data_IF_268716957409
#
_entry.id   IF_268716957409
#
_cell.length_a   1.000
_cell.length_b   1.000
_cell.length_c   1.000
_cell.angle_alpha   90.00
_cell.angle_beta   90.00
_cell.angle_gamma   90.00
#
_symmetry.space_group_name_H-M   'P 1'
#
loop_
_entity.id
_entity.type
_entity.pdbx_description
1 polymer ?
#
# COMPACT_ATOMS: atom_id res chain seq x y z
N UNK A 1 -2.37 -40.28 48.44
CA UNK A 1 -1.72 -39.32 47.69
C UNK A 1 -2.87 -39.01 47.36
N UNK A 2 -2.85 -37.63 47.31
CA UNK A 2 -3.33 -36.36 46.88
C UNK A 2 -2.54 -34.89 46.31
N UNK A 3 -2.43 -35.61 44.63
CA UNK A 3 -1.64 -34.46 44.14
C UNK A 3 -2.66 -33.25 43.69
N UNK A 4 -2.55 -32.23 43.88
CA UNK A 4 -2.63 -30.60 43.78
C UNK A 4 -1.66 -30.56 42.53
N UNK A 5 -2.73 -30.21 41.30
CA UNK A 5 -2.86 -29.61 40.14
C UNK A 5 -2.38 -28.07 39.83
N UNK A 6 -1.03 -27.24 40.34
CA UNK A 6 -1.35 -25.67 40.29
C UNK A 6 -1.59 -25.37 39.12
N UNK A 7 -2.76 -24.37 39.14
CA UNK A 7 -3.10 -23.65 37.45
C UNK A 7 -2.44 -22.85 37.10
N UNK A 8 -1.44 -22.27 36.40
CA UNK A 8 -0.43 -21.30 35.94
C UNK A 8 -1.30 -20.03 35.59
N UNK A 9 -2.09 -19.06 36.38
CA UNK A 9 -3.11 -18.24 35.90
C UNK A 9 -2.13 -17.22 34.37
N UNK A 10 -1.43 -17.44 33.38
CA UNK A 10 -1.35 -16.84 32.30
C UNK A 10 -2.28 -15.68 32.48
N UNK A 11 -1.18 -14.51 32.63
CA UNK A 11 -2.17 -12.64 32.97
C UNK A 11 -1.60 -12.62 31.24
N UNK A 12 -2.47 -12.94 30.40
CA UNK A 12 -2.48 -12.35 28.97
C UNK A 12 -2.61 -11.06 29.29
N UNK A 13 -1.60 -9.67 29.06
CA UNK A 13 -1.49 -8.60 29.10
C UNK A 13 -2.21 -7.96 27.76
N UNK A 14 -3.70 -7.85 27.98
CA UNK A 14 -4.83 -7.01 26.79
C UNK A 14 -3.91 -5.99 26.70
N UNK A 15 -3.41 -5.52 25.81
CA UNK A 15 -2.58 -3.64 25.82
C UNK A 15 -3.91 -3.66 25.17
N UNK A 16 -4.52 -1.94 25.62
CA UNK A 16 -6.06 -1.77 25.77
C UNK A 16 -5.43 -1.27 23.74
N UNK A 17 -6.40 -1.42 23.05
CA UNK A 17 -6.18 -1.85 21.59
C UNK A 17 -6.51 0.11 21.47
N UNK A 18 -5.30 0.65 21.43
CA UNK A 18 -5.59 2.07 20.89
C UNK A 18 -5.71 2.54 19.38
N UNK A 19 -6.01 4.12 19.29
CA UNK A 19 -5.90 4.22 17.53
C UNK A 19 -4.40 4.24 17.15
N UNK A 20 -4.72 4.66 15.86
CA UNK A 20 -3.00 3.98 14.89
C UNK A 20 -2.31 5.46 15.90
N UNK A 21 -1.06 4.79 16.30
CA UNK A 21 0.20 5.00 16.98
C UNK A 21 0.64 6.07 16.25
N UNK A 22 2.25 7.49 16.84
CA UNK A 22 2.42 8.06 15.90
C UNK A 22 3.82 7.40 15.01
N UNK A 23 4.15 5.78 15.02
CA UNK A 23 4.70 5.39 14.21
C UNK A 23 3.80 4.76 13.05
N UNK A 24 2.55 4.40 13.35
CA UNK A 24 1.38 4.20 12.50
C UNK A 24 1.39 5.34 11.41
N UNK A 25 0.93 6.78 12.20
CA UNK A 25 0.95 7.76 11.26
C UNK A 25 2.31 7.93 10.29
N UNK A 26 3.53 7.69 10.77
CA UNK A 26 4.85 7.86 10.32
C UNK A 26 4.86 7.29 8.86
N UNK A 27 4.32 6.06 9.34
CA UNK A 27 4.17 5.23 7.81
C UNK A 27 3.45 5.71 7.60
N UNK A 28 2.21 6.19 7.43
CA UNK A 28 1.43 6.45 6.16
C UNK A 28 1.85 7.81 5.70
N UNK A 29 2.47 8.85 6.36
CA UNK A 29 3.54 9.49 5.51
C UNK A 29 4.14 9.42 5.14
N UNK A 30 4.88 8.66 5.38
CA UNK A 30 6.58 8.06 4.12
C UNK A 30 5.78 7.68 3.29
N UNK A 31 4.24 6.66 2.88
CA UNK A 31 4.03 6.36 1.95
C UNK A 31 3.01 7.24 1.54
N UNK A 32 2.60 8.28 1.52
CA UNK A 32 1.99 9.27 1.01
C UNK A 32 3.57 9.71 0.03
N UNK A 33 4.56 10.44 0.51
CA UNK A 33 5.58 10.97 -0.18
C UNK A 33 6.06 9.80 -0.40
N UNK A 34 6.29 8.40 -0.42
CA UNK A 34 6.96 8.07 -1.22
C UNK A 34 5.94 7.23 -2.98
N UNK A 35 4.92 7.51 -2.59
CA UNK A 35 3.68 8.01 -4.04
C UNK A 35 3.77 8.81 -4.76
N UNK A 36 3.55 9.66 -4.00
CA UNK A 36 4.42 11.26 -4.61
C UNK A 36 4.89 11.05 -5.53
N UNK A 37 6.62 10.43 -4.67
CA UNK A 37 7.77 10.31 -5.50
C UNK A 37 7.27 9.73 -6.70
N UNK A 38 6.91 8.83 -6.86
CA UNK A 38 6.88 7.35 -7.74
C UNK A 38 6.24 8.02 -8.71
N UNK A 39 4.93 8.69 -8.78
CA UNK A 39 3.93 9.47 -9.44
C UNK A 39 4.73 10.68 -10.35
N UNK A 40 5.20 11.35 -9.47
CA UNK A 40 6.39 12.84 -10.43
C UNK A 40 7.95 12.06 -11.12
N UNK A 41 8.33 10.59 -10.58
CA UNK A 41 9.44 10.43 -11.34
C UNK A 41 8.83 8.87 -11.72
N UNK A 42 7.78 8.74 -12.35
CA UNK A 42 7.24 7.89 -12.72
C UNK A 42 8.15 6.94 -14.19
N UNK A 43 8.19 7.53 -15.09
CA UNK A 43 9.12 7.18 -16.05
C UNK A 43 10.90 6.95 -15.68
N UNK A 44 11.37 7.44 -15.28
CA UNK A 44 12.70 7.12 -14.30
C UNK A 44 12.76 6.31 -13.34
N UNK A 45 11.49 5.69 -12.61
CA UNK A 45 11.58 4.57 -11.58
C UNK A 45 11.11 3.43 -12.55
N UNK A 46 10.15 3.53 -13.50
CA UNK A 46 9.60 2.49 -14.24
C UNK A 46 10.29 2.34 -15.50
N UNK A 47 11.31 2.40 -15.08
CA UNK A 47 12.61 2.16 -16.82
C UNK A 47 13.93 1.97 -16.29
N UNK A 48 14.10 0.56 -16.34
CA UNK A 48 15.46 -0.30 -16.48
C UNK A 48 16.21 0.07 -17.39
N UNK A 49 17.02 0.57 -17.60
CA UNK A 49 17.97 0.83 -19.19
C UNK A 49 19.30 -0.52 -18.61
N UNK A 50 19.91 -0.82 -19.58
CA UNK A 50 21.30 -1.59 -19.69
C UNK A 50 22.58 -1.22 -19.88
N UNK A 51 23.77 -0.68 -18.64
CA UNK A 51 24.77 0.03 -18.72
C UNK A 51 25.30 0.00 -19.71
N UNK A 52 25.30 -0.93 -20.84
CA UNK A 52 25.81 -0.97 -21.90
C UNK A 52 25.29 -0.60 -23.24
N UNK A 53 24.47 0.68 -23.12
CA UNK A 53 23.78 0.86 -23.70
C UNK A 53 22.64 -0.04 -24.33
N UNK A 54 22.18 -0.48 -24.18
CA UNK A 54 20.97 -1.60 -24.38
C UNK A 54 19.98 -1.27 -24.11
N UNK A 55 18.62 -2.08 -25.09
CA UNK A 55 17.48 -1.82 -24.59
C UNK A 55 16.75 -1.33 -23.51
N UNK A 56 16.44 0.01 -22.99
CA UNK A 56 15.56 0.48 -22.50
C UNK A 56 14.22 -0.83 -21.95
N UNK A 57 13.45 -1.37 -20.84
CA UNK A 57 13.27 -1.93 -20.63
C UNK A 57 11.74 -1.53 -19.21
N UNK A 58 10.96 -1.07 -19.28
CA UNK A 58 9.71 -0.62 -18.67
C UNK A 58 9.94 -1.60 -17.41
N UNK A 59 9.69 -1.26 -16.08
CA UNK A 59 9.25 -2.23 -14.85
C UNK A 59 8.37 -1.51 -13.83
N UNK A 60 7.23 -2.60 -13.63
CA UNK A 60 6.73 -2.59 -12.49
C UNK A 60 7.01 -2.97 -11.18
N UNK A 61 7.90 -3.19 -10.85
CA UNK A 61 8.58 -3.66 -10.04
C UNK A 61 8.26 -1.82 -8.34
N UNK A 62 8.73 -0.85 -8.89
CA UNK A 62 9.11 -0.01 -8.04
C UNK A 62 7.10 0.64 -7.46
N UNK A 63 6.39 0.21 -8.55
CA UNK A 63 4.99 0.22 -8.37
C UNK A 63 4.39 -0.46 -6.89
N UNK A 64 5.18 -1.95 -6.80
CA UNK A 64 4.87 -2.42 -6.01
C UNK A 64 5.24 -2.33 -4.61
N UNK A 65 6.74 -1.79 -4.34
CA UNK A 65 7.58 -1.43 -3.45
C UNK A 65 6.96 -0.03 -2.88
N UNK A 66 6.46 1.03 -3.51
CA UNK A 66 5.63 2.10 -3.11
C UNK A 66 4.28 1.78 -2.04
N UNK A 67 3.93 1.08 -3.06
CA UNK A 67 2.28 0.82 -2.65
C UNK A 67 2.20 -0.49 -1.85
N UNK A 68 3.29 -0.67 -0.91
CA UNK A 68 4.03 -1.99 0.30
C UNK A 68 3.44 -3.36 0.42
N UNK A 69 3.46 -4.14 -1.30
CA UNK A 69 3.33 -4.96 -1.46
C UNK A 69 4.98 -5.48 -2.04
N UNK A 70 5.60 -5.49 -1.75
CA UNK A 70 7.28 -6.22 -2.02
C UNK A 70 7.89 -6.18 -1.07
N UNK A 71 8.01 -6.02 0.10
CA UNK A 71 9.04 -5.91 1.86
C UNK A 71 7.83 -5.93 2.72
N UNK A 72 8.28 -6.45 3.45
CA UNK A 72 7.68 -6.47 4.80
C UNK A 72 8.17 -4.77 5.60
N UNK A 73 9.50 -4.50 5.08
CA UNK A 73 10.05 -3.13 5.60
C UNK A 73 9.07 -2.22 5.11
N UNK A 74 8.32 -2.23 4.28
CA UNK A 74 7.75 -0.71 3.15
C UNK A 74 7.29 -0.18 4.29
N UNK A 75 6.64 1.15 3.95
CA UNK A 75 6.24 1.85 4.76
C UNK A 75 4.95 1.76 4.63
N UNK A 76 3.69 1.39 3.76
CA UNK A 76 2.58 0.94 3.53
C UNK A 76 2.32 -0.46 3.48
N UNK A 77 3.48 -1.59 4.09
CA UNK A 77 3.26 -2.84 3.93
C UNK A 77 1.99 -3.66 5.46
N UNK A 78 0.52 -3.47 4.81
CA UNK A 78 -0.05 -4.18 5.29
C UNK A 78 -0.69 -3.01 6.45
N UNK A 79 -0.71 -1.89 5.92
CA UNK A 79 -1.44 -0.57 6.21
C UNK A 79 -3.07 -0.81 6.64
N UNK A 80 -3.71 -1.53 6.19
CA UNK A 80 -4.74 -2.13 6.33
C UNK A 80 -4.77 -2.13 7.85
N UNK A 81 -3.74 -3.06 8.70
CA UNK A 81 -4.01 -3.50 9.85
C UNK A 81 -3.88 -2.24 10.57
N UNK A 82 -2.99 -1.11 10.10
CA UNK A 82 -3.62 0.24 10.69
C UNK A 82 -4.41 1.37 10.63
N UNK A 83 -5.16 1.07 9.33
CA UNK A 83 -6.61 1.54 9.57
C UNK A 83 -7.39 0.62 10.31
N UNK A 84 -7.67 -0.56 10.57
CA UNK A 84 -8.03 -0.96 11.55
C UNK A 84 -8.26 -0.99 13.02
N UNK A 85 -7.57 -0.22 13.16
CA UNK A 85 -7.10 0.81 14.38
C UNK A 85 -8.35 1.89 14.84
N UNK A 86 -8.67 2.64 13.51
CA UNK A 86 -9.36 3.93 13.63
C UNK A 86 -10.79 3.56 13.98
N UNK A 87 -11.25 2.20 14.43
CA UNK A 87 -12.69 1.76 15.25
C UNK A 87 -12.22 2.14 16.81
N UNK A 88 -10.81 2.43 17.43
CA UNK A 88 -10.13 3.15 18.83
C UNK A 88 -10.13 4.41 18.79
N UNK A 89 -10.42 5.17 17.67
CA UNK A 89 -10.53 6.43 17.97
C UNK A 89 -12.12 7.24 18.52
N UNK A 90 -12.08 8.01 19.21
CA UNK A 90 -13.28 9.04 19.21
C UNK A 90 -13.49 9.98 17.96
N UNK A 91 -14.37 9.95 16.67
CA UNK A 91 -14.09 10.51 15.81
C UNK A 91 -15.47 11.16 15.20
N UNK A 92 -15.22 12.29 14.79
CA UNK A 92 -16.85 12.92 14.04
C UNK A 92 -17.29 11.98 13.07
N UNK A 93 -18.18 11.83 13.01
CA UNK A 93 -19.10 10.43 12.44
C UNK A 93 -18.66 11.13 10.33
N UNK A 94 -18.40 12.33 10.26
CA UNK A 94 -18.10 12.74 9.12
C UNK A 94 -16.65 12.78 8.43
N UNK A 95 -16.16 12.44 9.95
CA UNK A 95 -14.59 11.86 9.55
C UNK A 95 -14.37 10.49 9.45
N UNK A 96 -15.58 9.67 10.18
CA UNK A 96 -15.39 8.16 10.61
C UNK A 96 -15.49 7.87 8.39
N UNK A 97 -16.90 8.34 8.15
CA UNK A 97 -17.11 7.69 6.80
C UNK A 97 -15.87 8.11 5.71
N UNK A 98 -15.75 9.26 5.48
CA UNK A 98 -14.74 9.83 5.21
C UNK A 98 -13.61 8.79 4.57
N UNK A 99 -13.48 8.75 6.18
CA UNK A 99 -11.90 7.89 6.11
C UNK A 99 -12.08 6.70 5.64
N UNK A 100 -13.79 5.80 5.56
CA UNK A 100 -14.04 4.78 5.34
C UNK A 100 -14.47 3.96 3.71
N UNK A 101 -14.85 5.51 3.31
CA UNK A 101 -15.01 5.68 1.55
C UNK A 101 -13.03 5.65 1.58
N UNK A 102 -12.72 6.51 1.69
CA UNK A 102 -11.04 6.47 1.42
C UNK A 102 -10.24 5.04 1.55
N UNK A 103 -11.13 4.30 2.74
CA UNK A 103 -9.88 2.65 2.90
C UNK A 103 -10.63 2.00 2.32
N UNK A 104 -11.80 2.07 1.32
CA UNK A 104 -12.70 1.06 0.14
C UNK A 104 -11.81 1.82 -1.27
N UNK A 105 -11.47 2.47 -1.53
CA UNK A 105 -10.90 3.66 -2.85
C UNK A 105 -9.55 3.28 -2.80
N UNK A 106 -8.89 3.55 -1.45
CA UNK A 106 -7.44 2.81 -1.14
C UNK A 106 -7.35 1.35 -1.80
N UNK A 107 -8.24 0.35 -0.97
CA UNK A 107 -8.11 -1.06 -1.12
C UNK A 107 -8.42 -1.41 -2.56
N UNK A 108 -9.41 -0.67 -2.93
CA UNK A 108 -9.49 -1.51 -4.66
C UNK A 108 -8.51 -0.98 -5.29
N UNK A 109 -8.09 0.51 -5.27
CA UNK A 109 -7.22 0.92 -6.25
C UNK A 109 -5.76 0.05 -6.11
N UNK A 110 -5.28 -0.56 -4.40
CA UNK A 110 -4.07 -0.84 -4.33
C UNK A 110 -3.65 -2.66 -4.98
N UNK A 111 -5.41 -3.12 -4.79
CA UNK A 111 -5.58 -4.60 -5.63
C UNK A 111 -5.22 -4.50 -6.65
N UNK A 112 -5.79 -3.36 -7.46
CA UNK A 112 -6.08 -3.26 -9.14
C UNK A 112 -4.26 -2.54 -9.76
N UNK A 113 -3.71 -1.90 -9.15
CA UNK A 113 -2.67 -1.37 -9.32
C UNK A 113 -1.37 -2.38 -9.69
N UNK A 114 -1.50 -3.48 -8.62
CA UNK A 114 -0.44 -4.39 -8.15
C UNK A 114 -1.21 -5.59 -8.94
N UNK A 115 -2.28 -5.90 -9.37
CA UNK A 115 -2.67 -6.54 -10.56
C UNK A 115 -2.46 -6.12 -11.84
N UNK A 116 -2.47 -5.26 -11.93
CA UNK A 116 -1.97 -4.46 -13.56
C UNK A 116 -0.34 -4.63 -13.82
N UNK A 117 0.26 -4.01 -12.20
CA UNK A 117 1.53 -4.09 -12.38
C UNK A 117 2.12 -5.52 -13.22
N UNK A 118 1.65 -6.51 -11.89
CA UNK A 118 1.70 -8.03 -12.49
C UNK A 118 1.61 -8.33 -14.05
N UNK A 119 0.07 -8.18 -14.43
CA UNK A 119 0.45 -8.65 -15.94
C UNK A 119 0.91 -7.80 -16.94
N UNK A 120 1.72 -6.26 -16.98
CA UNK A 120 2.50 -5.83 -17.54
C UNK A 120 4.03 -6.38 -17.41
N UNK A 121 4.30 -7.16 -16.41
CA UNK A 121 5.83 -8.01 -16.67
C UNK A 121 5.66 -8.93 -17.47
N UNK A 122 4.27 -9.29 -18.03
CA UNK A 122 3.95 -10.84 -19.50
C UNK A 122 3.54 -9.91 -20.27
N UNK A 123 3.39 -8.70 -20.70
CA UNK A 123 2.77 -7.89 -21.63
C UNK A 123 3.63 -8.13 -23.35
N UNK A 124 5.12 -8.54 -23.09
CA UNK A 124 6.05 -8.76 -24.13
C UNK A 124 5.64 -10.61 -24.53
N UNK A 125 5.18 -11.18 -23.33
CA UNK A 125 5.27 -12.65 -23.83
C UNK A 125 3.71 -13.15 -23.83
N UNK A 126 2.76 -13.04 -24.24
CA UNK A 126 1.20 -13.23 -24.30
C UNK A 126 0.89 -13.38 -25.62
N UNK A 127 0.44 -14.25 -26.50
CA UNK A 127 0.10 -14.13 -27.77
C UNK A 127 -0.86 -13.04 -28.26
N UNK A 128 -0.36 -12.30 -29.20
CA UNK A 128 -0.61 -10.62 -29.45
C UNK A 128 0.14 -9.40 -28.54
N UNK A 129 0.85 -9.79 -27.70
CA UNK A 129 1.51 -9.18 -26.67
C UNK A 129 2.71 -8.08 -27.56
N UNK A 130 3.60 -7.42 -26.78
CA UNK A 130 4.85 -6.64 -27.37
C UNK A 130 4.58 -5.48 -26.18
N UNK A 131 5.76 -4.28 -26.41
CA UNK A 131 6.15 -3.47 -25.60
C UNK A 131 4.59 -2.58 -25.69
N UNK A 132 4.00 -2.38 -26.00
CA UNK A 132 2.64 -1.46 -26.34
C UNK A 132 1.29 -2.27 -25.12
N UNK A 133 1.39 -3.22 -25.13
CA UNK A 133 0.82 -4.01 -24.23
C UNK A 133 1.44 -3.81 -22.28
N UNK A 134 2.41 -3.92 -22.83
CA UNK A 134 3.44 -3.81 -20.97
C UNK A 134 3.42 -2.19 -20.95
N UNK A 135 2.73 -1.40 -21.54
CA UNK A 135 2.91 0.09 -21.59
C UNK A 135 1.92 0.45 -20.93
N UNK A 136 0.43 -0.15 -21.64
CA UNK A 136 -1.07 -0.10 -21.66
C UNK A 136 -0.94 -0.62 -19.84
N UNK A 137 -0.97 -1.49 -19.40
CA UNK A 137 -0.92 -2.34 -18.17
C UNK A 137 -0.15 -1.60 -17.28
N UNK A 138 0.88 -1.10 -17.72
CA UNK A 138 1.40 -0.13 -16.79
C UNK A 138 1.17 1.21 -16.50
N UNK A 139 0.56 1.89 -17.30
CA UNK A 139 -0.53 3.03 -17.46
C UNK A 139 -1.48 3.28 -16.57
N UNK A 140 -2.26 1.81 -16.98
CA UNK A 140 -3.75 1.34 -16.03
C UNK A 140 -3.09 1.30 -14.63
N UNK A 141 -1.74 0.82 -14.31
CA UNK A 141 -1.51 0.60 -12.99
C UNK A 141 -1.07 2.32 -12.15
N UNK A 142 -0.71 3.35 -13.26
CA UNK A 142 -0.09 4.43 -12.84
C UNK A 142 -1.76 5.23 -12.79
N UNK A 143 -2.82 5.03 -13.44
CA UNK A 143 -4.31 5.79 -12.70
C UNK A 143 -4.75 5.03 -11.25
N UNK A 144 -4.60 3.72 -11.22
CA UNK A 144 -4.53 3.01 -9.83
C UNK A 144 -3.71 3.87 -8.66
N UNK A 145 -2.87 4.03 -8.99
CA UNK A 145 -1.81 4.34 -7.65
C UNK A 145 -2.26 6.33 -7.67
N UNK A 146 -2.48 7.11 -8.75
CA UNK A 146 -2.89 7.96 -8.81
C UNK A 146 -4.39 8.27 -7.59
N UNK A 147 -5.30 6.85 -7.69
CA UNK A 147 -6.54 6.72 -7.13
C UNK A 147 -6.39 6.45 -5.35
N UNK A 148 -4.98 6.07 -5.28
CA UNK A 148 -5.05 5.69 -3.74
C UNK A 148 -3.49 6.79 -3.33
N UNK A 149 -3.63 7.35 -3.86
CA UNK A 149 -2.80 8.88 -3.50
C UNK A 149 -3.75 9.77 -2.89
N UNK A 150 -4.86 9.71 -3.69
CA UNK A 150 -6.06 10.72 -3.61
C UNK A 150 -6.69 9.99 -2.05
N UNK A 151 -6.81 8.81 -2.25
CA UNK A 151 -6.96 8.02 -0.92
C UNK A 151 -6.27 8.01 0.41
N UNK A 152 -5.25 7.84 0.19
CA UNK A 152 -4.60 8.13 1.64
C UNK A 152 -4.20 9.58 1.59
N UNK A 153 -4.54 10.82 1.23
CA UNK A 153 -4.55 11.82 1.40
C UNK A 153 -5.86 12.01 2.04
N UNK A 154 -7.01 11.51 1.74
CA UNK A 154 -8.22 11.50 2.79
C UNK A 154 -8.05 10.93 3.66
N UNK A 155 -7.13 9.70 3.93
CA UNK A 155 -7.27 9.40 5.15
C UNK A 155 -6.03 10.01 5.89
N UNK A 156 -4.98 10.97 5.79
CA UNK A 156 -4.31 11.49 6.20
C UNK A 156 -5.15 13.01 6.83
N UNK A 157 -6.45 13.24 6.10
CA UNK A 157 -7.03 14.39 6.88
C UNK A 157 -7.89 13.94 7.47
N UNK A 158 -8.44 12.87 7.30
CA UNK A 158 -9.77 12.17 8.52
C UNK A 158 -8.82 11.91 10.02
N UNK A 159 -7.40 11.49 10.03
CA UNK A 159 -6.78 11.40 10.73
C UNK A 159 -6.14 12.44 11.45
N UNK A 160 -6.13 13.79 11.59
CA UNK A 160 -5.11 15.07 11.64
C UNK A 160 -4.08 14.87 11.41
N UNK A 161 -3.28 14.11 9.94
CA UNK A 161 -2.04 14.52 9.73
C UNK A 161 -1.15 15.67 8.48
#
# INVERSE_FOLDING_TARGET
>A
MTTTLAQAAFTESAQAAGGPTQADKDRIRKGAEGIDYLLSHWDSETTVCRENGGECKRDAEPVRRYMGLRSTTDPLFQIEKVFAKVKNLDLPQDKLESFFEATEDWNTAMNMSNSMAFISQFGEYNPGGGKEEVLKYLDESKKQVVIAQAALGKIMAALDM
#
